data_IF_662164633208
#
_entry.id   IF_662164633208
#
_cell.length_a   1.000
_cell.length_b   1.000
_cell.length_c   1.000
_cell.angle_alpha   90.00
_cell.angle_beta   90.00
_cell.angle_gamma   90.00
#
_symmetry.space_group_name_H-M   'P 1'
#
loop_
_entity.id
_entity.type
_entity.pdbx_description
1 polymer ?
#
# COMPACT_ATOMS: atom_id res chain seq x y z
N UNK A 1 -19.95 25.48 1.07
CA UNK A 1 -18.30 25.48 1.50
C UNK A 1 -17.72 25.07 -0.41
N UNK A 2 -17.45 25.96 -0.59
CA UNK A 2 -17.27 25.83 -2.67
C UNK A 2 -15.69 24.96 -2.77
N UNK A 3 -15.77 24.28 -3.09
CA UNK A 3 -15.02 23.23 -3.53
C UNK A 3 -13.36 24.23 -4.04
N UNK A 4 -12.33 24.69 -3.85
CA UNK A 4 -11.33 24.96 -4.44
C UNK A 4 -10.98 24.08 -5.53
N UNK A 5 -10.71 23.99 -6.71
CA UNK A 5 -10.25 23.17 -7.74
C UNK A 5 -9.17 23.29 -8.04
N UNK A 6 -7.73 23.12 -7.34
CA UNK A 6 -6.64 23.64 -7.95
C UNK A 6 -5.89 22.50 -8.62
N UNK A 7 -5.96 22.65 -10.34
CA UNK A 7 -5.61 22.20 -11.57
C UNK A 7 -4.86 22.89 -12.32
N UNK A 8 -4.61 22.50 -12.87
CA UNK A 8 -3.16 22.92 -14.03
C UNK A 8 -2.15 23.82 -13.69
N UNK A 9 -2.25 25.47 -14.29
CA UNK A 9 -0.98 26.51 -13.81
C UNK A 9 -1.51 26.60 -12.50
N UNK A 10 -2.52 26.62 -11.63
CA UNK A 10 -2.89 26.96 -10.24
C UNK A 10 -2.29 26.44 -9.35
N UNK A 11 -1.37 25.32 -9.74
CA UNK A 11 -0.88 24.38 -8.71
C UNK A 11 0.58 25.48 -8.58
N UNK A 12 0.74 26.26 -9.51
CA UNK A 12 2.05 27.36 -9.30
C UNK A 12 1.93 28.93 -8.71
N UNK A 13 0.68 28.70 -8.04
CA UNK A 13 0.51 30.35 -7.95
C UNK A 13 0.71 30.31 -6.61
N UNK A 14 1.18 31.21 -6.17
CA UNK A 14 1.60 31.96 -4.73
C UNK A 14 0.13 31.79 -3.65
N UNK A 15 0.55 31.25 -2.48
CA UNK A 15 -0.54 31.07 -1.18
C UNK A 15 -1.32 32.03 -1.16
N UNK A 16 -2.79 32.09 -1.51
CA UNK A 16 -3.42 33.23 -1.85
C UNK A 16 -3.34 33.84 0.30
N UNK A 17 -3.25 34.89 0.88
CA UNK A 17 -3.62 35.52 2.07
C UNK A 17 -4.42 35.52 2.75
N UNK A 18 -5.38 35.18 1.95
CA UNK A 18 -7.48 35.12 2.68
C UNK A 18 -7.25 33.36 3.14
N UNK A 19 -6.42 32.63 2.42
CA UNK A 19 -6.68 31.27 2.91
C UNK A 19 -5.47 30.92 3.70
N UNK A 20 -4.09 32.13 3.80
CA UNK A 20 -3.47 31.99 5.50
C UNK A 20 -4.26 32.50 6.73
N UNK A 21 -4.63 33.69 6.14
CA UNK A 21 -5.72 34.13 7.12
C UNK A 21 -6.42 33.25 7.71
N UNK A 22 -7.36 32.34 7.00
CA UNK A 22 -8.17 31.32 7.45
C UNK A 22 -7.33 29.73 8.49
N UNK A 23 -6.29 30.15 7.64
CA UNK A 23 -5.63 28.82 7.41
C UNK A 23 -4.94 28.97 9.53
N UNK A 24 -4.19 30.21 9.54
CA UNK A 24 -4.11 31.30 10.69
C UNK A 24 -4.77 30.95 12.30
N UNK A 25 -6.42 31.50 11.31
CA UNK A 25 -7.53 31.89 12.13
C UNK A 25 -7.86 30.49 13.02
N UNK A 26 -7.51 28.99 12.16
CA UNK A 26 -8.03 27.84 12.68
C UNK A 26 -6.86 27.28 13.19
N UNK A 27 -5.72 26.99 12.98
CA UNK A 27 -4.45 26.33 13.28
C UNK A 27 -3.10 28.07 13.90
N UNK A 28 -3.19 28.16 14.98
CA UNK A 28 -2.80 29.40 15.30
C UNK A 28 -1.01 29.11 15.25
N UNK A 29 -1.25 27.47 15.97
CA UNK A 29 -0.02 27.15 16.09
C UNK A 29 1.17 26.83 14.66
N UNK A 30 0.75 26.77 13.97
CA UNK A 30 1.47 26.43 12.62
C UNK A 30 2.14 27.59 12.09
N UNK A 31 3.73 27.09 12.06
CA UNK A 31 4.63 27.96 11.12
C UNK A 31 4.38 28.52 10.15
N UNK A 32 4.17 29.72 9.41
CA UNK A 32 3.78 30.17 8.36
C UNK A 32 5.14 30.13 7.01
N UNK A 33 5.85 30.02 7.59
CA UNK A 33 7.10 30.27 6.54
C UNK A 33 7.25 28.57 5.95
N UNK A 34 7.08 27.49 6.91
CA UNK A 34 6.88 26.13 6.52
C UNK A 34 5.99 26.64 5.44
N UNK A 35 4.65 26.83 5.65
CA UNK A 35 3.73 26.66 4.89
C UNK A 35 3.81 27.41 3.25
N UNK A 36 4.59 28.57 3.42
CA UNK A 36 5.20 29.28 2.22
C UNK A 36 6.27 28.89 1.55
N UNK A 37 7.09 28.11 1.91
CA UNK A 37 9.00 28.05 1.53
C UNK A 37 8.75 26.37 1.38
N UNK A 38 8.29 25.02 2.43
CA UNK A 38 8.89 24.42 2.83
C UNK A 38 9.98 23.71 3.78
N UNK A 39 9.91 25.00 4.16
CA UNK A 39 11.62 24.50 4.92
C UNK A 39 11.02 25.24 6.73
N UNK A 40 11.72 24.29 7.35
CA UNK A 40 11.45 24.48 8.56
C UNK A 40 10.39 23.51 9.19
N UNK A 41 10.13 23.84 11.01
CA UNK A 41 9.24 22.76 11.31
C UNK A 41 8.05 23.42 10.85
N UNK A 42 6.97 22.38 10.78
CA UNK A 42 5.41 22.95 10.71
C UNK A 42 4.81 23.46 11.67
N UNK A 43 4.98 23.35 13.27
CA UNK A 43 5.12 23.62 14.49
C UNK A 43 5.71 25.17 14.82
N UNK A 44 5.17 26.31 15.45
CA UNK A 44 5.90 27.10 15.90
C UNK A 44 6.33 26.59 17.29
N UNK A 45 7.54 26.15 16.97
CA UNK A 45 8.36 25.92 18.73
C UNK A 45 8.36 27.12 19.30
N UNK A 46 7.55 27.40 20.15
CA UNK A 46 7.24 28.16 21.69
C UNK A 46 8.47 27.33 22.69
N UNK A 47 9.53 27.08 22.76
CA UNK A 47 10.52 27.37 23.41
C UNK A 47 11.88 26.97 23.72
N UNK A 48 13.28 27.46 24.14
CA UNK A 48 14.58 27.53 23.73
C UNK A 48 14.87 26.30 24.59
N UNK A 49 15.15 25.12 24.28
CA UNK A 49 16.27 24.21 25.08
C UNK A 49 17.74 23.45 23.93
N UNK A 50 18.67 23.64 24.00
CA UNK A 50 19.75 23.87 23.67
C UNK A 50 20.79 22.92 22.62
N UNK A 51 21.40 23.28 22.59
CA UNK A 51 23.12 22.69 21.68
C UNK A 51 23.19 21.24 22.04
N UNK A 52 23.24 20.36 21.30
CA UNK A 52 23.81 19.10 21.23
C UNK A 52 24.74 19.24 22.43
N UNK A 53 24.92 17.72 23.44
CA UNK A 53 25.48 17.38 24.02
C UNK A 53 25.48 15.80 23.97
N UNK A 54 26.19 14.93 23.67
CA UNK A 54 26.26 13.43 23.57
C UNK A 54 25.89 12.66 25.06
N UNK A 55 24.92 11.95 25.16
CA UNK A 55 24.78 11.03 25.98
C UNK A 55 24.13 9.45 25.11
N UNK A 56 25.10 8.49 25.83
CA UNK A 56 25.22 7.13 25.00
C UNK A 56 23.92 6.52 25.37
N UNK A 57 24.17 5.58 24.29
CA UNK A 57 23.19 4.10 24.18
C UNK A 57 22.79 3.50 25.44
N UNK A 58 21.35 3.35 25.61
CA UNK A 58 20.75 2.03 25.70
C UNK A 58 19.68 2.34 26.38
N UNK A 59 18.27 1.92 25.49
CA UNK A 59 17.16 1.32 25.99
C UNK A 59 15.83 1.28 24.94
N UNK A 60 15.51 0.52 24.15
CA UNK A 60 13.84 -0.09 23.75
C UNK A 60 13.74 0.81 22.35
N UNK A 61 14.51 0.60 21.15
CA UNK A 61 13.94 0.88 19.67
C UNK A 61 12.91 -0.45 19.54
N UNK A 62 12.81 -1.48 20.24
CA UNK A 62 11.61 -2.33 19.44
C UNK A 62 10.35 -1.71 19.75
N UNK A 63 9.99 -0.81 20.60
CA UNK A 63 8.02 -0.19 20.91
C UNK A 63 7.76 0.28 20.34
N UNK A 64 8.44 0.58 19.21
CA UNK A 64 8.27 1.87 17.75
C UNK A 64 7.46 1.13 16.29
N UNK A 65 7.98 0.00 16.27
CA UNK A 65 7.69 -0.97 15.67
C UNK A 65 6.45 -1.77 16.18
N UNK A 66 6.02 -2.12 16.92
CA UNK A 66 5.42 -3.00 17.36
C UNK A 66 3.60 -2.58 17.73
N UNK A 67 3.88 -1.28 17.36
CA UNK A 67 2.70 -0.63 17.30
C UNK A 67 1.26 0.10 16.36
N UNK A 68 1.61 -0.43 15.16
CA UNK A 68 0.69 -0.50 14.22
C UNK A 68 -0.11 -1.52 14.04
N UNK A 69 -0.21 -2.58 14.49
CA UNK A 69 -0.68 -3.54 14.64
C UNK A 69 -1.08 -3.56 16.43
N UNK A 70 -2.66 -3.22 16.61
CA UNK A 70 -3.31 -3.45 17.84
C UNK A 70 -3.56 -2.43 18.29
N UNK A 71 -3.97 -0.76 17.98
CA UNK A 71 -4.91 -0.54 18.34
C UNK A 71 -6.06 0.03 17.73
N UNK A 72 -7.16 -0.71 17.47
CA UNK A 72 -7.74 -0.40 17.10
C UNK A 72 -9.50 0.08 17.90
N UNK A 73 -9.21 0.97 18.13
CA UNK A 73 -10.85 1.12 18.58
C UNK A 73 -12.16 0.92 17.97
N UNK A 74 -12.21 -0.51 18.49
CA UNK A 74 -13.78 -1.41 17.84
C UNK A 74 -14.85 -0.80 18.20
N UNK A 75 -14.78 0.50 19.37
CA UNK A 75 -16.03 0.72 20.08
C UNK A 75 -16.57 1.62 18.74
N UNK A 76 -16.12 2.53 18.28
CA UNK A 76 -16.86 3.11 17.03
C UNK A 76 -17.45 2.33 15.89
N UNK A 77 -18.67 2.15 15.31
CA UNK A 77 -19.52 2.05 14.37
C UNK A 77 -19.21 2.65 13.20
N UNK A 78 -18.69 2.20 12.25
CA UNK A 78 -17.97 2.37 11.17
C UNK A 78 -19.27 2.55 9.80
N UNK A 79 -18.82 3.63 9.06
CA UNK A 79 -19.90 3.72 7.36
C UNK A 79 -19.19 2.21 6.42
N UNK A 80 -20.03 1.62 6.50
CA UNK A 80 -19.86 0.52 5.41
C UNK A 80 -20.09 0.78 4.01
N UNK A 81 -19.05 0.61 3.06
CA UNK A 81 -18.66 0.92 1.40
C UNK A 81 -18.26 0.15 0.57
N UNK A 82 -18.76 -0.16 -0.38
CA UNK A 82 -18.39 -0.93 -1.67
C UNK A 82 -17.88 -0.05 -3.02
N UNK A 83 -16.64 -0.79 -2.80
CA UNK A 83 -15.99 0.24 -4.60
C UNK A 83 -16.86 -1.11 -5.84
N UNK A 84 -16.19 -0.41 -6.87
CA UNK A 84 -16.75 -1.20 -8.08
C UNK A 84 -16.93 -2.59 -8.61
N UNK A 85 -15.46 -3.05 -7.58
CA UNK A 85 -15.43 -3.92 -7.83
C UNK A 85 -15.76 -5.13 -6.53
N UNK A 86 -16.65 -4.53 -5.79
CA UNK A 86 -17.27 -5.50 -4.71
C UNK A 86 -15.97 -5.23 -3.27
N UNK A 87 -15.28 -4.99 -3.36
CA UNK A 87 -14.29 -4.57 -1.56
C UNK A 87 -14.75 -4.16 -0.93
N UNK A 88 -14.56 -4.18 0.19
CA UNK A 88 -15.37 -3.95 1.23
C UNK A 88 -14.91 -2.55 2.03
N UNK A 89 -15.35 -1.68 2.43
CA UNK A 89 -14.61 -0.56 3.07
C UNK A 89 -15.27 -0.17 4.71
N UNK A 90 -14.48 -0.09 5.64
CA UNK A 90 -14.99 0.33 6.67
C UNK A 90 -14.63 2.26 6.91
N UNK A 91 -15.56 2.84 7.43
CA UNK A 91 -15.10 4.81 7.34
C UNK A 91 -15.65 4.66 8.82
N UNK A 92 -14.28 5.30 9.66
CA UNK A 92 -14.43 5.25 11.10
C UNK A 92 -14.62 6.90 10.95
N UNK A 93 -15.32 7.21 12.76
CA UNK A 93 -15.68 8.67 12.46
C UNK A 93 -13.83 9.61 12.69
N UNK A 94 -12.75 8.89 12.91
CA UNK A 94 -11.71 9.79 13.43
C UNK A 94 -11.21 9.76 11.82
N UNK A 95 -11.67 9.49 11.02
CA UNK A 95 -11.16 9.86 9.33
C UNK A 95 -10.36 8.73 8.81
N UNK A 96 -10.03 7.32 9.49
CA UNK A 96 -9.28 6.33 9.48
C UNK A 96 -10.19 5.11 8.80
N UNK A 97 -9.78 4.65 7.17
CA UNK A 97 -10.35 3.67 6.26
C UNK A 97 -9.43 2.90 6.26
N UNK A 98 -10.68 1.60 6.31
CA UNK A 98 -9.97 0.12 6.70
C UNK A 98 -10.76 -0.18 5.07
N UNK A 99 -9.94 -1.35 4.74
CA UNK A 99 -10.60 -2.37 3.05
C UNK A 99 -10.21 -3.43 3.61
N UNK A 100 -11.18 -4.74 3.77
CA UNK A 100 -11.60 -5.73 4.03
C UNK A 100 -11.65 -6.35 2.56
N UNK A 101 -10.66 -7.64 2.34
CA UNK A 101 -10.55 -8.35 1.29
C UNK A 101 -10.34 -9.84 1.34
N UNK A 102 -10.80 -10.58 0.82
CA UNK A 102 -9.97 -11.78 0.74
C UNK A 102 -8.75 -12.49 0.78
N UNK A 103 -8.20 -13.28 1.79
CA UNK A 103 -7.14 -13.37 1.73
C UNK A 103 -6.93 -15.05 0.72
N UNK A 104 -5.71 -14.92 0.03
CA UNK A 104 -5.31 -15.87 -0.46
C UNK A 104 -4.26 -16.48 -0.49
N UNK A 105 -4.01 -17.66 0.33
CA UNK A 105 -2.92 -17.84 0.67
C UNK A 105 -1.94 -18.83 -0.72
N UNK A 106 -0.75 -18.65 -0.59
CA UNK A 106 -0.19 -19.16 -1.35
C UNK A 106 0.00 -20.29 -2.10
N UNK A 107 -0.33 -21.54 -1.10
CA UNK A 107 -0.67 -22.92 -1.27
C UNK A 107 -1.91 -23.32 -1.54
N UNK A 108 -3.05 -22.84 -1.94
CA UNK A 108 -4.48 -22.46 -2.14
C UNK A 108 -4.12 -21.78 -3.42
N UNK A 109 -3.42 -21.95 -4.21
CA UNK A 109 -3.39 -21.41 -5.17
C UNK A 109 -4.63 -22.18 -6.90
N UNK A 110 -4.90 -23.38 -6.03
CA UNK A 110 -5.49 -24.39 -6.89
C UNK A 110 -6.89 -24.42 -6.84
N UNK A 111 -7.17 -24.00 -5.36
CA UNK A 111 -8.76 -24.22 -5.07
C UNK A 111 -9.39 -22.06 -5.62
N UNK A 112 -8.32 -21.16 -5.26
CA UNK A 112 -8.20 -19.74 -6.03
C UNK A 112 -8.58 -20.11 -7.65
N UNK A 113 -8.38 -20.19 -8.63
CA UNK A 113 -7.81 -20.55 -9.88
C UNK A 113 -9.22 -21.37 -10.20
N UNK A 114 -9.72 -22.25 -9.50
CA UNK A 114 -11.35 -22.95 -9.69
C UNK A 114 -12.78 -22.08 -9.20
N UNK A 115 -12.45 -20.99 -8.01
CA UNK A 115 -13.21 -20.96 -8.08
C UNK A 115 -13.04 -18.57 -7.92
N UNK A 116 -11.92 -18.16 -8.84
CA UNK A 116 -12.22 -16.86 -9.12
C UNK A 116 -13.06 -16.22 -9.45
N UNK A 117 -13.94 -17.22 -10.64
CA UNK A 117 -15.18 -16.93 -11.48
C UNK A 117 -16.26 -16.51 -10.36
N UNK A 118 -16.52 -17.12 -9.42
CA UNK A 118 -17.45 -17.29 -8.29
C UNK A 118 -17.62 -15.94 -7.33
N UNK A 119 -17.97 -15.29 -7.24
CA UNK A 119 -17.69 -14.81 -6.28
C UNK A 119 -18.35 -15.18 -4.47
N UNK A 120 -19.42 -15.93 -5.17
CA UNK A 120 -20.29 -16.59 -3.36
C UNK A 120 -19.13 -17.61 -2.76
N UNK A 121 -18.42 -18.80 -3.96
CA UNK A 121 -17.40 -19.80 -3.23
C UNK A 121 -16.32 -18.70 -3.27
N UNK A 122 -15.70 -17.73 -3.31
CA UNK A 122 -14.83 -17.40 -2.86
C UNK A 122 -14.71 -16.86 -1.54
N UNK A 123 -15.81 -16.41 -1.18
CA UNK A 123 -16.25 -15.41 0.06
C UNK A 123 -16.61 -16.91 1.17
N UNK A 124 -17.09 -18.01 1.19
CA UNK A 124 -17.06 -19.48 1.47
C UNK A 124 -15.56 -20.32 2.11
N UNK A 125 -14.82 -20.34 0.99
CA UNK A 125 -13.85 -20.97 0.92
C UNK A 125 -12.52 -19.82 1.66
N UNK A 126 -12.31 -18.99 1.61
CA UNK A 126 -11.53 -18.03 1.92
C UNK A 126 -11.57 -17.29 3.06
N UNK A 127 -10.57 -16.78 4.06
CA UNK A 127 -10.91 -16.02 5.03
C UNK A 127 -10.69 -14.70 4.42
N UNK A 128 -11.25 -13.66 5.22
CA UNK A 128 -10.63 -12.24 5.19
C UNK A 128 -9.51 -11.64 5.51
N UNK A 129 -9.08 -10.67 5.05
CA UNK A 129 -7.98 -9.81 6.23
C UNK A 129 -8.44 -8.15 5.38
N UNK A 130 -7.54 -7.60 6.83
CA UNK A 130 -8.39 -5.96 6.74
C UNK A 130 -6.45 -5.07 6.78
N UNK A 131 -6.75 -4.08 5.77
CA UNK A 131 -5.63 -3.13 5.95
C UNK A 131 -5.86 -1.67 6.31
N UNK A 132 -5.71 -0.91 7.10
CA UNK A 132 -5.80 0.76 7.36
C UNK A 132 -5.73 1.38 5.61
N UNK A 133 -5.74 2.19 5.44
CA UNK A 133 -5.88 2.72 3.74
C UNK A 133 -6.00 4.11 3.72
N UNK A 134 -5.41 5.11 2.84
CA UNK A 134 -5.78 6.26 2.95
C UNK A 134 -6.55 7.01 1.89
N UNK A 135 -7.58 6.22 1.22
CA UNK A 135 -8.67 6.43 0.65
C UNK A 135 -8.94 5.43 0.10
N UNK A 136 -10.52 5.35 -0.36
CA UNK A 136 -11.05 4.73 -1.16
C UNK A 136 -10.66 4.17 -2.85
N UNK A 137 -9.73 2.95 -3.17
CA UNK A 137 -9.97 2.62 -4.04
C UNK A 137 -10.73 2.05 -5.39
N UNK A 138 -10.54 1.97 -6.55
CA UNK A 138 -11.84 2.04 -7.75
C UNK A 138 -10.45 0.76 -8.45
N UNK A 139 -9.74 0.38 -7.83
CA UNK A 139 -9.21 -1.35 -7.93
C UNK A 139 -10.08 -2.20 -7.76
N UNK A 140 -9.42 -3.38 -8.31
CA UNK A 140 -9.94 -4.56 -7.36
C UNK A 140 -8.79 -5.10 -6.65
N UNK A 141 -9.21 -5.65 -5.14
CA UNK A 141 -7.91 -5.40 -4.82
C UNK A 141 -8.05 -6.94 -3.81
N UNK A 142 -6.67 -7.48 -3.72
CA UNK A 142 -6.59 -8.77 -3.35
C UNK A 142 -5.63 -9.06 -2.24
N UNK A 143 -6.07 -9.92 -0.71
CA UNK A 143 -5.13 -10.15 0.10
C UNK A 143 -4.65 -11.31 -0.12
N UNK A 144 -2.71 -11.32 0.17
CA UNK A 144 -2.03 -12.29 0.31
C UNK A 144 -1.22 -12.41 1.54
N UNK A 145 -0.98 -14.31 1.57
CA UNK A 145 0.04 -14.63 2.45
C UNK A 145 1.21 -14.68 1.71
N UNK A 146 2.14 -13.98 2.30
CA UNK A 146 3.80 -13.98 1.62
C UNK A 146 4.04 -15.37 2.36
N UNK A 147 4.75 -16.48 1.12
CA UNK A 147 5.33 -17.87 1.67
C UNK A 147 6.77 -17.72 0.66
N UNK A 148 7.71 -17.69 2.25
CA UNK A 148 9.38 -17.82 2.08
C UNK A 148 10.10 -16.67 1.89
N UNK A 149 10.97 -16.80 1.73
CA UNK A 149 12.19 -15.35 1.78
C UNK A 149 12.58 -14.88 0.47
N UNK A 150 12.12 -15.19 -0.32
CA UNK A 150 12.07 -14.94 -2.31
C UNK A 150 12.12 -13.20 -2.05
N UNK A 151 11.80 -12.53 -1.54
CA UNK A 151 11.32 -10.80 -1.66
C UNK A 151 12.62 -10.27 -0.21
N UNK A 152 13.02 -10.97 0.74
CA UNK A 152 13.75 -10.60 1.76
C UNK A 152 15.50 -10.68 1.44
N UNK A 153 15.54 -9.89 1.36
CA UNK A 153 17.30 -9.37 1.47
C UNK A 153 17.80 -8.76 2.65
N UNK A 154 17.47 -8.10 3.47
CA UNK A 154 17.44 -7.75 4.92
C UNK A 154 17.56 -6.42 4.81
N UNK A 155 16.77 -6.15 3.09
CA UNK A 155 16.50 -4.31 3.39
C UNK A 155 15.45 -3.61 3.85
N UNK A 156 14.97 -2.90 4.32
CA UNK A 156 13.82 -1.99 4.82
C UNK A 156 12.44 -2.31 4.02
N UNK A 157 12.79 -2.40 3.13
CA UNK A 157 11.36 -2.60 2.11
C UNK A 157 11.30 -4.09 1.26
N UNK A 158 11.70 -5.28 2.04
CA UNK A 158 11.59 -6.54 1.76
C UNK A 158 9.95 -7.32 2.43
N UNK A 159 9.97 -8.22 1.94
CA UNK A 159 8.59 -9.05 2.62
C UNK A 159 9.35 -10.09 3.56
N UNK A 160 9.03 -10.58 4.53
CA UNK A 160 9.24 -11.92 5.09
C UNK A 160 8.29 -12.53 4.40
N UNK A 161 8.44 -13.55 4.89
CA UNK A 161 7.54 -14.97 4.33
C UNK A 161 6.52 -14.53 6.30
N UNK A 162 5.11 -15.28 5.72
CA UNK A 162 4.11 -14.66 6.90
C UNK A 162 3.68 -13.89 7.06
N UNK A 163 3.76 -12.20 6.04
CA UNK A 163 3.72 -11.20 5.95
C UNK A 163 2.32 -11.28 5.57
N UNK A 164 1.31 -10.42 5.56
CA UNK A 164 -0.01 -10.21 4.55
C UNK A 164 0.40 -8.77 3.54
N UNK A 165 -0.14 -9.14 2.55
CA UNK A 165 0.17 -8.43 1.57
C UNK A 165 -1.01 -7.89 0.71
N UNK A 166 -1.38 -6.40 0.79
CA UNK A 166 -2.27 -5.90 -0.09
C UNK A 166 -2.15 -5.60 -1.58
N UNK A 167 -2.66 -6.63 -2.39
CA UNK A 167 -2.29 -6.39 -3.52
C UNK A 167 -3.89 -5.09 -4.86
N UNK A 168 -2.92 -4.20 -5.76
CA UNK A 168 -4.53 -4.08 -6.44
C UNK A 168 -4.08 -4.72 -8.14
N UNK A 169 -5.31 -5.08 -8.20
CA UNK A 169 -5.05 -5.43 -9.88
C UNK A 169 -4.97 -4.62 -10.91
N UNK A 170 -3.40 -5.30 -11.96
CA UNK A 170 -3.30 -4.77 -13.08
C UNK A 170 -4.15 -5.33 -13.99
N UNK A 171 -4.86 -4.24 -14.62
CA UNK A 171 -5.82 -5.18 -15.91
C UNK A 171 -4.77 -5.10 -16.70
N UNK A 172 -5.37 -6.20 -17.74
CA UNK A 172 -5.16 -7.06 -19.13
C UNK A 172 -4.27 -6.09 -19.69
N UNK A 173 -5.00 -5.55 -20.04
CA UNK A 173 -5.23 -4.16 -21.35
C UNK A 173 -4.07 -3.17 -21.05
N UNK A 174 -3.58 -3.38 -19.65
CA UNK A 174 -1.99 -2.17 -19.24
C UNK A 174 -0.81 -3.40 -19.64
N UNK A 175 -1.05 -5.06 -19.47
CA UNK A 175 -0.05 -5.60 -19.48
C UNK A 175 1.16 -5.50 -20.60
N UNK A 176 0.76 -5.18 -21.72
CA UNK A 176 1.49 -4.67 -23.12
C UNK A 176 2.35 -3.76 -23.13
N UNK A 177 2.18 -2.49 -22.34
CA UNK A 177 2.99 -1.22 -21.73
C UNK A 177 4.29 -1.41 -20.71
N UNK A 178 4.44 -2.59 -20.55
CA UNK A 178 5.63 -2.67 -19.46
C UNK A 178 5.03 -2.73 -18.15
N UNK A 179 5.72 -2.79 -16.88
CA UNK A 179 5.97 -2.91 -16.06
C UNK A 179 6.96 -1.78 -14.93
N UNK A 180 6.37 -0.75 -14.09
CA UNK A 180 7.02 -0.11 -13.19
C UNK A 180 7.89 -0.64 -12.51
N UNK A 181 9.22 0.12 -11.94
CA UNK A 181 9.57 -0.83 -10.58
C UNK A 181 9.24 -0.08 -9.52
N UNK A 182 8.18 -0.99 -8.53
CA UNK A 182 7.72 -1.06 -7.40
C UNK A 182 8.27 -1.22 -6.19
N UNK A 183 7.55 -0.79 -5.21
CA UNK A 183 8.20 -0.89 -3.93
C UNK A 183 8.34 -2.17 -3.17
N UNK A 184 7.77 -2.69 -3.43
CA UNK A 184 6.87 -4.21 -2.73
C UNK A 184 6.91 -5.28 -4.06
N UNK A 185 7.25 -5.09 -5.26
CA UNK A 185 6.78 -5.98 -6.45
C UNK A 185 5.66 -6.28 -6.58
N UNK A 186 5.21 -7.38 -7.25
CA UNK A 186 3.62 -7.77 -7.63
C UNK A 186 3.83 -9.40 -7.35
N UNK A 187 2.71 -9.60 -7.02
CA UNK A 187 2.17 -11.14 -7.36
C UNK A 187 1.26 -11.49 -8.35
N UNK A 188 2.39 -12.46 -9.07
CA UNK A 188 1.55 -12.92 -9.93
C UNK A 188 1.15 -14.54 -9.94
N UNK A 189 -0.47 -14.51 -10.32
CA UNK A 189 -0.57 -15.65 -10.60
C UNK A 189 -1.04 -16.22 -12.23
N UNK A 190 -0.37 -17.72 -11.87
CA UNK A 190 -0.69 -18.41 -13.35
C UNK A 190 -1.26 -19.46 -13.66
N UNK A 191 -0.84 -20.00 -14.37
CA UNK A 191 -1.48 -21.46 -14.32
C UNK A 191 -0.77 -22.70 -13.87
N UNK A 192 0.27 -22.04 -13.58
CA UNK A 192 1.36 -23.24 -13.16
C UNK A 192 1.53 -23.02 -11.54
N UNK A 193 0.93 -21.56 -11.16
CA UNK A 193 0.78 -21.26 -9.93
C UNK A 193 0.91 -19.51 -9.54
N UNK A 194 1.59 -19.68 -7.95
CA UNK A 194 1.60 -17.77 -7.31
C UNK A 194 2.65 -17.69 -6.97
N UNK A 195 2.99 -16.15 -7.56
CA UNK A 195 4.45 -16.03 -7.28
C UNK A 195 4.38 -14.39 -6.77
N UNK A 196 5.28 -14.14 -5.55
CA UNK A 196 5.72 -13.08 -5.33
C UNK A 196 7.09 -12.06 -5.99
N UNK A 197 7.32 -11.04 -6.74
CA UNK A 197 8.37 -10.97 -7.59
C UNK A 197 8.25 -9.91 -7.65
N UNK A 198 9.60 -9.19 -8.60
CA UNK A 198 10.09 -8.25 -9.44
C UNK A 198 9.52 -8.38 -10.62
N UNK A 199 8.95 -7.90 -11.42
CA UNK A 199 9.04 -7.93 -13.34
C UNK A 199 9.54 -6.64 -13.59
N UNK A 200 10.76 -7.16 -14.17
CA UNK A 200 12.19 -6.46 -14.71
C UNK A 200 12.08 -6.45 -15.99
N UNK A 201 11.47 -7.26 -17.18
CA UNK A 201 11.30 -7.01 -18.75
C UNK A 201 9.85 -7.65 -19.31
N UNK A 202 9.63 -6.68 -20.12
CA UNK A 202 8.44 -7.47 -20.94
C UNK A 202 9.48 -7.74 -22.41
N UNK A 203 9.68 -9.07 -22.68
CA UNK A 203 10.15 -9.21 -23.85
C UNK A 203 9.33 -9.04 -25.63
N UNK A 204 9.28 -9.03 -26.31
CA UNK A 204 8.92 -8.58 -27.59
C UNK A 204 8.29 -9.72 -28.01
N UNK A 205 8.40 -11.30 -27.83
CA UNK A 205 7.96 -12.58 -27.44
C UNK A 205 6.72 -12.41 -26.53
N UNK A 206 6.01 -11.74 -26.05
CA UNK A 206 5.06 -11.93 -24.99
C UNK A 206 5.31 -12.48 -23.69
N UNK A 207 7.03 -12.21 -23.37
CA UNK A 207 7.11 -12.90 -21.80
C UNK A 207 7.30 -12.05 -21.21
N UNK A 208 7.46 -12.02 -19.62
CA UNK A 208 8.04 -10.99 -18.77
C UNK A 208 8.95 -12.04 -18.02
N UNK A 209 10.06 -11.17 -17.69
CA UNK A 209 10.80 -11.62 -16.62
C UNK A 209 10.90 -11.73 -15.23
N UNK A 210 10.83 -12.48 -14.51
CA UNK A 210 10.27 -12.91 -13.17
C UNK A 210 11.27 -12.53 -12.36
N UNK A 211 11.95 -11.63 -11.50
CA UNK A 211 13.38 -11.92 -10.59
C UNK A 211 13.05 -11.64 -9.00
N UNK A 212 13.50 -12.41 -8.27
CA UNK A 212 13.59 -12.25 -7.07
C UNK A 212 14.36 -11.24 -6.88
N UNK A 213 14.27 -10.58 -5.26
CA UNK A 213 14.85 -9.85 -4.42
C UNK A 213 15.75 -10.31 -3.62
N UNK A 214 15.55 -11.63 -3.63
CA UNK A 214 16.49 -12.73 -2.82
C UNK A 214 17.73 -12.53 -4.41
N UNK A 215 18.96 -12.34 -3.94
CA UNK A 215 20.08 -12.77 -4.71
C UNK A 215 20.19 -14.58 -4.72
N UNK A 216 19.62 -15.14 -3.98
CA UNK A 216 20.01 -16.96 -4.25
C UNK A 216 18.88 -17.60 -5.49
N UNK A 217 17.72 -16.95 -5.67
CA UNK A 217 17.03 -16.83 -6.72
C UNK A 217 17.49 -16.24 -8.04
N UNK A 218 17.16 -17.10 -8.89
CA UNK A 218 17.83 -16.90 -10.13
C UNK A 218 16.35 -16.31 -10.98
N UNK A 219 16.45 -15.46 -11.77
CA UNK A 219 15.43 -14.82 -12.41
C UNK A 219 14.78 -15.75 -13.42
N UNK A 220 13.39 -16.10 -14.03
CA UNK A 220 12.87 -16.70 -15.09
C UNK A 220 12.08 -16.20 -15.87
N UNK A 221 11.66 -16.55 -17.00
CA UNK A 221 10.60 -16.08 -17.52
C UNK A 221 9.30 -16.60 -17.67
N UNK A 222 8.20 -16.09 -17.49
CA UNK A 222 6.56 -16.61 -17.80
C UNK A 222 5.77 -15.96 -19.14
N UNK A 223 5.37 -16.73 -19.48
CA UNK A 223 4.61 -16.37 -21.07
C UNK A 223 3.26 -15.04 -20.02
N UNK A 224 3.03 -14.47 -20.68
CA UNK A 224 1.50 -13.55 -20.39
C UNK A 224 0.75 -14.21 -20.72
N UNK A 225 0.05 -15.18 -21.58
CA UNK A 225 -0.59 -16.28 -21.83
C UNK A 225 -0.90 -17.33 -20.94
N UNK A 226 0.01 -17.50 -19.71
CA UNK A 226 -0.13 -18.21 -19.35
C UNK A 226 -0.70 -17.72 -17.84
N UNK A 227 -0.41 -16.01 -17.47
CA UNK A 227 -0.91 -15.67 -16.73
C UNK A 227 -2.06 -15.19 -16.60
N UNK A 228 -3.10 -15.50 -15.36
CA UNK A 228 -4.43 -15.18 -15.11
C UNK A 228 -4.58 -13.91 -14.51
N UNK A 229 -3.88 -13.73 -13.21
CA UNK A 229 -4.09 -12.34 -12.63
C UNK A 229 -2.42 -11.74 -12.18
N UNK A 230 -2.31 -9.78 -12.04
CA UNK A 230 -1.15 -9.66 -12.03
C UNK A 230 -1.72 -8.86 -10.84
N UNK A 231 -1.60 -8.60 -9.60
CA UNK A 231 -1.31 -7.65 -8.90
C UNK A 231 0.06 -6.70 -8.32
N UNK A 232 -0.34 -5.27 -8.31
CA UNK A 232 0.86 -4.40 -8.34
C UNK A 232 0.59 -4.75 -6.41
N UNK A 233 1.85 -4.95 -5.33
CA UNK A 233 1.54 -5.04 -4.06
C UNK A 233 1.88 -3.63 -3.24
N UNK A 234 0.91 -2.95 -3.02
CA UNK A 234 0.20 -1.35 -2.49
C UNK A 234 1.45 -1.29 -0.69
N UNK A 235 0.35 -2.37 0.07
CA UNK A 235 0.77 -2.48 1.56
C UNK A 235 1.41 -3.64 2.03
N UNK A 236 2.22 -3.84 2.71
CA UNK A 236 2.38 -5.13 3.79
C UNK A 236 2.15 -5.18 5.35
N UNK A 237 1.99 -5.94 5.84
CA UNK A 237 1.58 -5.59 7.35
C UNK A 237 2.34 -7.22 7.98
N UNK A 238 3.57 -7.44 9.33
CA UNK A 238 3.88 -7.85 9.86
C UNK A 238 4.43 -7.40 11.18
#
# INVERSE_FOLDING_TARGET
>A
MTYGNFKGKHKYTTVNSDFLDTLLSTYPDINIEWVITGEGDMEKNTDPHPSDTDLNIQTNDTNLFLNEAKLFDDSQEPEVLFNSNGNKYYIYSDGTIRIEVIKVPFNAYASYVESYHDEVVLKEEFSTMAFKVDHIGRGNYVGFESIGDSMWNNGGFDTPSGADILGREVGKHLWLNGFHKTRYGFVIISKKGIWHKDITELKDNGKITLSSRNPLSKPFDCSLNDIIQIFHVIKRSF
#
